data_IF_131349691573
#
_entry.id   IF_131349691573
#
_cell.length_a   1.000
_cell.length_b   1.000
_cell.length_c   1.000
_cell.angle_alpha   90.00
_cell.angle_beta   90.00
_cell.angle_gamma   90.00
#
_symmetry.space_group_name_H-M   'P 1'
#
loop_
_entity.id
_entity.type
_entity.pdbx_description
1 polymer ?
#
# COMPACT_ATOMS: atom_id res chain seq x y z
N UNK A 1 -11.78 9.92 -4.01
CA UNK A 1 -13.48 10.51 -2.81
C UNK A 1 -12.49 11.71 -2.04
N UNK A 2 -11.70 11.69 -1.33
CA UNK A 2 -11.01 12.58 -0.68
C UNK A 2 -10.11 13.81 -1.52
N UNK A 3 -9.82 13.18 -2.12
CA UNK A 3 -8.86 14.11 -3.48
C UNK A 3 -10.05 15.07 -4.08
N UNK A 4 -10.83 14.94 -4.36
CA UNK A 4 -11.98 15.83 -5.43
C UNK A 4 -12.54 16.76 -4.49
N UNK A 5 -12.98 16.51 -3.18
CA UNK A 5 -12.85 17.30 -2.51
C UNK A 5 -12.43 18.52 -2.54
N UNK A 6 -10.90 18.25 -1.86
CA UNK A 6 -9.80 18.95 -1.93
C UNK A 6 -9.73 20.38 -3.10
N UNK A 7 -10.02 19.38 -4.55
CA UNK A 7 -9.26 19.67 -5.61
C UNK A 7 -10.92 21.40 -5.88
N UNK A 8 -12.15 20.52 -6.07
CA UNK A 8 -13.34 21.90 -5.94
C UNK A 8 -13.03 22.47 -4.84
N UNK A 9 -12.83 22.44 -3.83
CA UNK A 9 -12.57 23.74 -2.91
C UNK A 9 -11.09 24.89 -3.13
N UNK A 10 -10.38 24.06 -3.45
CA UNK A 10 -9.21 25.06 -4.07
C UNK A 10 -9.58 25.72 -5.64
N UNK A 11 -10.45 25.10 -6.14
CA UNK A 11 -11.05 25.96 -7.65
C UNK A 11 -11.99 26.75 -6.82
N UNK A 12 -12.81 26.43 -6.44
CA UNK A 12 -13.83 28.11 -5.33
C UNK A 12 -12.89 28.55 -4.92
N UNK A 13 -11.80 28.63 -3.94
CA UNK A 13 -11.01 29.31 -3.76
C UNK A 13 -10.46 30.78 -4.67
N UNK A 14 -10.20 29.51 -6.25
CA UNK A 14 -9.24 30.65 -7.31
C UNK A 14 -10.56 31.36 -7.47
N UNK A 15 -11.61 31.37 -7.97
CA UNK A 15 -13.09 32.04 -8.54
C UNK A 15 -13.34 33.25 -7.38
N UNK A 16 -12.95 33.02 -6.58
CA UNK A 16 -12.85 34.30 -5.33
C UNK A 16 -11.81 34.66 -5.66
N UNK A 17 -11.35 34.01 -6.32
CA UNK A 17 -9.77 35.01 -5.83
C UNK A 17 -9.86 36.20 -7.52
N UNK A 18 -10.26 35.81 -8.33
CA UNK A 18 -10.36 36.06 -9.49
C UNK A 18 -11.51 37.38 -9.09
N UNK A 19 -12.71 37.08 -8.69
CA UNK A 19 -13.83 38.11 -7.92
C UNK A 19 -13.29 38.61 -7.09
N UNK A 20 -12.75 39.12 -6.51
CA UNK A 20 -11.93 39.97 -5.62
C UNK A 20 -11.16 40.54 -6.49
N UNK A 21 -10.55 40.33 -7.29
CA UNK A 21 -9.54 40.92 -8.34
C UNK A 21 -10.43 41.94 -9.18
N UNK A 22 -11.42 41.05 -9.15
CA UNK A 22 -11.98 41.68 -10.44
C UNK A 22 -12.89 43.42 -9.91
N UNK A 23 -12.83 43.60 -8.68
CA UNK A 23 -13.39 44.25 -7.30
C UNK A 23 -12.31 45.11 -7.24
N UNK A 24 -11.07 45.10 -7.87
CA UNK A 24 -10.28 46.13 -7.41
C UNK A 24 -10.04 47.24 -7.96
N UNK A 25 -10.97 47.02 -9.44
CA UNK A 25 -11.37 48.48 -10.13
C UNK A 25 -12.17 49.76 -9.90
N UNK A 26 -12.81 49.10 -8.93
CA UNK A 26 -13.84 50.23 -7.70
C UNK A 26 -12.86 50.86 -6.74
N UNK A 27 -12.23 52.39 -6.99
CA UNK A 27 -12.12 53.24 -5.99
C UNK A 27 -12.32 52.91 -4.25
N UNK A 28 -13.88 52.77 -4.19
CA UNK A 28 -14.34 52.85 -3.09
C UNK A 28 -14.55 51.33 -2.46
N UNK A 29 -13.71 50.24 -3.36
CA UNK A 29 -13.69 48.91 -2.71
C UNK A 29 -12.56 48.21 -3.06
N UNK A 30 -11.51 49.06 -3.31
CA UNK A 30 -10.39 48.69 -3.36
C UNK A 30 -9.53 48.38 -2.30
N UNK A 31 -9.62 49.12 -0.89
CA UNK A 31 -9.10 48.10 0.11
C UNK A 31 -9.50 47.30 0.79
N UNK A 32 -11.37 46.69 0.91
CA UNK A 32 -11.61 45.56 1.16
C UNK A 32 -11.32 44.81 0.23
N UNK A 33 -11.29 44.56 -1.32
CA UNK A 33 -10.80 44.11 -2.02
C UNK A 33 -9.50 43.06 -1.56
N UNK A 34 -8.24 44.23 -1.60
CA UNK A 34 -7.24 43.60 -1.69
C UNK A 34 -7.12 43.25 0.15
N UNK A 35 -7.90 43.41 1.24
CA UNK A 35 -7.85 42.71 2.34
C UNK A 35 -8.54 41.31 2.02
N UNK A 36 -9.27 41.01 1.62
CA UNK A 36 -9.80 39.62 1.25
C UNK A 36 -9.09 38.57 0.23
N UNK A 37 -8.33 39.59 -0.81
CA UNK A 37 -7.10 38.50 -1.44
C UNK A 37 -6.32 38.00 -0.59
N UNK A 38 -5.69 38.91 0.41
CA UNK A 38 -4.77 38.20 1.23
C UNK A 38 -5.38 37.11 1.93
N UNK A 39 -6.76 37.30 2.79
CA UNK A 39 -7.13 36.51 3.55
C UNK A 39 -7.45 35.08 2.72
N UNK A 40 -8.11 34.96 1.29
CA UNK A 40 -8.20 33.91 0.48
C UNK A 40 -6.82 33.76 -0.05
N UNK A 41 -5.58 34.08 0.04
CA UNK A 41 -4.36 33.74 -0.60
C UNK A 41 -3.78 32.98 0.43
N UNK A 42 -3.79 33.75 2.08
CA UNK A 42 -3.64 32.54 2.88
C UNK A 42 -4.00 31.14 3.56
N UNK A 43 -5.02 31.88 3.29
CA UNK A 43 -6.22 29.95 3.02
C UNK A 43 -6.15 29.31 2.38
N UNK A 44 -5.21 29.24 0.74
CA UNK A 44 -5.26 28.67 -0.01
C UNK A 44 -3.61 27.99 0.22
N UNK A 45 -2.77 29.07 0.75
CA UNK A 45 -1.43 28.30 1.47
C UNK A 45 -1.56 27.32 2.72
N UNK A 46 -2.38 27.59 3.35
CA UNK A 46 -2.81 26.50 4.25
C UNK A 46 -3.11 25.25 4.09
N UNK A 47 -4.51 25.29 3.28
CA UNK A 47 -4.81 23.85 2.28
C UNK A 47 -3.93 23.21 1.53
N UNK A 48 -2.67 24.29 0.94
CA UNK A 48 -1.67 23.25 0.05
C UNK A 48 -0.27 22.55 0.89
N UNK A 49 -0.43 23.42 2.15
CA UNK A 49 0.64 23.51 2.93
C UNK A 49 0.15 21.81 3.45
N UNK A 50 -0.63 21.55 3.60
CA UNK A 50 -1.62 20.90 4.91
C UNK A 50 -1.53 19.33 3.79
N UNK A 51 -2.40 19.92 2.61
CA UNK A 51 -2.02 18.64 1.29
C UNK A 51 -0.38 18.08 0.78
N UNK A 52 0.65 18.80 1.35
CA UNK A 52 1.82 18.98 1.29
C UNK A 52 2.68 17.99 2.70
N UNK A 53 1.86 18.14 3.63
CA UNK A 53 2.24 17.69 4.86
C UNK A 53 1.46 16.33 4.98
N UNK A 54 0.20 15.81 3.98
CA UNK A 54 -0.18 14.64 4.39
C UNK A 54 0.53 13.84 3.42
N UNK A 55 0.37 14.56 1.99
CA UNK A 55 1.70 13.67 1.16
C UNK A 55 2.93 13.48 1.56
N UNK A 56 3.52 14.26 2.80
CA UNK A 56 4.84 14.20 3.27
C UNK A 56 4.53 12.69 4.48
N UNK A 57 3.69 13.05 5.08
CA UNK A 57 3.48 11.72 6.04
C UNK A 57 3.10 10.18 5.30
N UNK A 58 2.07 10.86 3.97
CA UNK A 58 1.99 9.15 3.24
C UNK A 58 3.26 8.78 3.02
N UNK A 59 4.10 9.69 2.28
CA UNK A 59 5.26 8.94 1.64
C UNK A 59 6.53 8.98 2.75
N UNK A 60 6.67 9.13 4.12
CA UNK A 60 7.40 9.30 5.63
C UNK A 60 7.03 8.25 6.70
N UNK A 61 5.46 7.88 5.99
CA UNK A 61 5.57 6.63 7.16
C UNK A 61 6.73 5.61 6.49
N UNK A 62 8.03 4.98 7.18
CA UNK A 62 8.79 4.53 6.58
C UNK A 62 7.85 2.97 6.19
N UNK A 63 7.48 2.73 5.42
CA UNK A 63 7.49 1.50 4.91
C UNK A 63 8.39 0.82 5.05
N UNK A 64 8.17 -0.14 6.53
CA UNK A 64 9.67 -0.74 6.89
C UNK A 64 10.17 -1.73 6.42
N UNK A 65 9.91 -2.85 7.00
CA UNK A 65 10.01 -4.25 6.48
C UNK A 65 9.47 -4.69 5.17
N UNK A 66 9.79 -5.82 4.30
CA UNK A 66 9.43 -5.94 2.97
C UNK A 66 8.92 -7.16 3.04
N UNK A 67 8.00 -8.33 2.65
CA UNK A 67 8.26 -9.65 1.72
C UNK A 67 8.06 -9.81 0.29
N UNK A 68 9.15 -10.55 0.23
CA UNK A 68 9.50 -10.70 -1.09
C UNK A 68 8.64 -12.11 -0.92
N UNK A 69 7.96 -12.74 -2.07
CA UNK A 69 7.66 -13.90 -2.43
C UNK A 69 7.79 -13.80 -4.00
N UNK A 70 8.59 -14.68 -4.14
CA UNK A 70 9.44 -15.53 -5.30
C UNK A 70 8.47 -16.83 -5.91
N UNK A 71 8.25 -16.77 -6.73
CA UNK A 71 7.56 -17.87 -7.69
C UNK A 71 7.78 -18.45 -8.89
N UNK A 72 8.33 -20.08 -9.14
CA UNK A 72 8.74 -20.16 -10.34
C UNK A 72 7.62 -19.83 -11.47
N UNK A 73 8.04 -19.94 -12.38
CA UNK A 73 6.97 -19.21 -13.42
C UNK A 73 6.97 -20.17 -14.75
N UNK A 74 7.33 -20.27 -16.01
CA UNK A 74 7.14 -21.22 -17.36
C UNK A 74 8.82 -21.31 -17.03
N UNK A 75 8.88 -22.82 -17.19
CA UNK A 75 10.82 -23.36 -17.47
C UNK A 75 10.51 -25.08 -16.50
N UNK A 76 9.44 -25.11 -15.86
CA UNK A 76 9.38 -26.30 -15.22
C UNK A 76 10.62 -26.62 -14.04
N UNK A 77 11.64 -27.75 -13.94
CA UNK A 77 12.14 -27.34 -13.09
C UNK A 77 13.38 -26.12 -12.91
N UNK A 78 14.13 -25.64 -14.05
CA UNK A 78 14.88 -24.95 -14.10
C UNK A 78 14.17 -23.79 -13.28
N UNK A 79 12.89 -23.42 -13.67
CA UNK A 79 12.49 -22.43 -13.07
C UNK A 79 12.41 -22.12 -11.46
N UNK A 80 12.45 -23.63 -10.84
CA UNK A 80 12.54 -23.51 -9.65
C UNK A 80 13.71 -23.22 -8.80
N UNK A 81 14.88 -23.56 -10.37
CA UNK A 81 16.28 -23.72 -9.32
C UNK A 81 16.46 -21.82 -9.44
N UNK A 82 15.63 -21.28 -11.12
CA UNK A 82 15.93 -19.31 -11.09
C UNK A 82 15.52 -18.97 -9.68
N UNK A 83 14.59 -19.22 -9.17
CA UNK A 83 13.60 -18.50 -8.33
C UNK A 83 14.18 -18.64 -6.66
N UNK A 84 15.09 -19.82 -6.76
CA UNK A 84 15.32 -20.11 -5.66
C UNK A 84 17.38 -19.08 -5.75
N UNK A 85 18.04 -18.94 -7.14
CA UNK A 85 18.88 -17.87 -7.58
C UNK A 85 18.77 -16.66 -7.38
N UNK A 86 17.33 -16.33 -7.56
CA UNK A 86 16.41 -14.55 -7.13
C UNK A 86 16.68 -14.84 -5.47
N UNK A 87 15.96 -15.84 -4.83
CA UNK A 87 16.12 -15.85 -3.53
C UNK A 87 17.57 -15.35 -2.82
N UNK A 88 18.49 -16.14 -2.68
CA UNK A 88 20.09 -16.41 -2.63
C UNK A 88 20.21 -14.78 -2.63
N UNK A 89 20.26 -14.10 -4.33
CA UNK A 89 20.54 -13.00 -4.69
C UNK A 89 20.31 -11.77 -3.98
N UNK A 90 18.83 -11.75 -3.91
CA UNK A 90 17.99 -10.56 -2.68
C UNK A 90 18.37 -11.01 -1.13
N UNK A 91 18.43 -11.81 -0.52
CA UNK A 91 19.21 -12.23 0.45
C UNK A 91 20.47 -12.04 0.84
N UNK A 92 21.71 -11.95 -0.32
CA UNK A 92 22.72 -11.37 -0.04
C UNK A 92 22.84 -9.96 0.07
N UNK A 93 22.19 -9.55 -1.00
CA UNK A 93 22.42 -8.14 -1.13
C UNK A 93 21.28 -7.46 -0.13
N UNK A 94 20.30 -7.76 0.86
CA UNK A 94 19.88 -7.65 1.95
C UNK A 94 20.91 -7.32 2.96
N UNK A 95 21.38 -8.68 3.55
CA UNK A 95 22.12 -8.73 4.45
C UNK A 95 23.78 -7.79 4.10
N UNK A 96 23.97 -7.30 2.97
CA UNK A 96 25.27 -6.34 2.49
C UNK A 96 24.76 -4.95 3.15
N UNK A 97 23.43 -4.67 2.94
CA UNK A 97 23.03 -3.75 3.41
C UNK A 97 22.57 -3.15 4.95
N UNK A 98 23.11 -4.40 5.29
CA UNK A 98 22.87 -4.06 6.89
C UNK A 98 21.27 -4.46 7.37
N UNK A 99 20.44 -4.91 6.38
CA UNK A 99 19.00 -5.60 6.81
C UNK A 99 19.30 -7.04 7.24
N UNK A 100 18.13 -7.19 8.07
CA UNK A 100 17.78 -8.36 9.01
C UNK A 100 16.83 -9.17 7.79
N UNK A 101 17.11 -10.35 7.76
CA UNK A 101 16.37 -11.16 6.61
C UNK A 101 15.80 -12.55 7.54
N UNK A 102 14.94 -12.64 7.61
CA UNK A 102 13.87 -13.85 7.87
C UNK A 102 13.56 -14.66 6.72
N UNK A 103 13.98 -16.21 6.56
CA UNK A 103 13.27 -17.19 5.59
C UNK A 103 12.05 -17.79 6.51
N UNK A 104 10.66 -17.10 5.76
CA UNK A 104 9.28 -17.29 6.40
C UNK A 104 8.84 -18.64 5.82
N UNK A 105 8.84 -19.05 4.17
CA UNK A 105 9.08 -20.49 3.57
C UNK A 105 9.59 -20.62 2.15
N UNK A 106 9.48 -21.67 1.60
CA UNK A 106 10.29 -21.63 0.44
C UNK A 106 9.81 -20.58 -1.01
N UNK A 107 10.89 -19.75 -1.09
CA UNK A 107 10.41 -18.58 -2.47
C UNK A 107 9.73 -17.54 -1.19
N UNK A 108 9.93 -17.21 0.17
CA UNK A 108 8.72 -16.42 0.78
C UNK A 108 10.42 -15.96 1.88
N UNK A 109 11.17 -14.56 2.11
CA UNK A 109 11.39 -13.72 2.53
C UNK A 109 11.17 -12.89 3.37
N UNK A 110 11.03 -12.78 4.15
CA UNK A 110 10.68 -11.22 5.23
C UNK A 110 12.33 -10.19 5.04
N UNK A 111 12.36 -9.32 5.04
CA UNK A 111 13.29 -8.26 4.84
C UNK A 111 12.96 -7.17 6.05
N UNK A 112 13.64 -7.33 7.12
CA UNK A 112 13.18 -6.32 8.44
C UNK A 112 14.36 -4.71 8.10
N UNK A 113 13.90 -3.66 8.18
CA UNK A 113 14.25 -2.45 7.97
C UNK A 113 13.66 -0.97 7.59
N UNK A 114 14.29 -0.16 7.99
CA UNK A 114 13.49 1.31 7.40
C UNK A 114 13.75 1.25 5.83
N UNK A 115 14.82 0.72 5.16
CA UNK A 115 15.44 0.86 3.85
C UNK A 115 14.89 -0.24 3.20
N UNK A 116 14.38 -1.26 3.92
CA UNK A 116 13.83 -2.71 3.14
C UNK A 116 12.98 -1.62 1.62
N UNK A 117 11.46 -1.25 1.95
CA UNK A 117 10.99 -1.17 1.06
C UNK A 117 11.42 -0.50 -0.13
N UNK A 118 11.76 0.52 -0.06
CA UNK A 118 12.83 1.53 -1.26
C UNK A 118 13.50 1.16 -1.96
N UNK A 119 14.07 0.08 -1.26
CA UNK A 119 15.39 -0.88 -1.94
C UNK A 119 14.86 -2.03 -2.79
N UNK A 120 13.89 -2.67 -2.55
CA UNK A 120 13.05 -3.76 -3.38
C UNK A 120 11.74 -3.13 -4.11
N UNK A 121 11.29 -2.22 -4.07
CA UNK A 121 9.50 -2.10 -4.68
C UNK A 121 9.69 -1.46 -5.78
N UNK A 122 10.97 -2.04 -6.35
CA UNK A 122 11.29 -1.99 -8.24
C UNK A 122 11.61 -3.54 -8.76
N UNK A 123 11.29 -4.55 -8.02
CA UNK A 123 11.85 -5.81 -7.74
C UNK A 123 10.48 -6.64 -8.21
N UNK A 124 9.48 -5.78 -8.23
CA UNK A 124 7.98 -6.69 -8.31
C UNK A 124 7.78 -6.78 -10.18
N UNK A 125 7.45 -8.01 -10.63
CA UNK A 125 7.36 -8.27 -11.76
C UNK A 125 8.18 -9.67 -12.07
N UNK A 126 8.23 -10.28 -13.64
CA UNK A 126 8.21 -11.09 -14.45
C UNK A 126 9.89 -11.25 -14.58
N UNK A 127 10.47 -11.91 -13.66
CA UNK A 127 12.24 -12.36 -14.34
C UNK A 127 12.44 -13.43 -15.53
N UNK A 128 13.31 -13.35 -16.48
CA UNK A 128 13.72 -14.13 -17.08
C UNK A 128 14.98 -14.86 -17.11
N UNK A 129 15.37 -15.75 -17.60
CA UNK A 129 16.78 -16.27 -17.15
C UNK A 129 17.21 -16.85 -18.32
N UNK A 130 18.12 -16.54 -19.05
CA UNK A 130 18.32 -17.59 -20.28
C UNK A 130 20.24 -18.39 -20.05
N UNK A 131 19.95 -19.84 -19.87
CA UNK A 131 21.38 -20.19 -19.51
C UNK A 131 20.61 -21.31 -20.50
N UNK A 132 22.10 -22.66 -20.14
CA UNK A 132 21.74 -23.80 -20.12
C UNK A 132 21.60 -23.99 -18.43
N UNK A 133 20.30 -25.18 -18.43
CA UNK A 133 20.36 -25.29 -17.24
C UNK A 133 21.12 -26.63 -16.96
N UNK A 134 21.14 -26.91 -15.43
CA UNK A 134 22.44 -27.89 -15.33
C UNK A 134 21.42 -29.39 -15.13
N UNK A 135 19.99 -29.19 -15.27
CA UNK A 135 19.77 -30.54 -15.88
C UNK A 135 19.89 -30.89 -17.29
N UNK A 136 20.44 -30.34 -18.40
CA UNK A 136 20.39 -30.14 -19.66
C UNK A 136 21.43 -31.02 -20.30
N UNK A 137 21.64 -31.89 -20.77
CA UNK A 137 22.43 -32.88 -21.05
C UNK A 137 23.15 -32.61 -22.53
N UNK A 138 22.22 -32.07 -23.28
CA UNK A 138 22.76 -31.29 -25.06
C UNK A 138 22.92 -29.71 -24.51
N UNK A 139 23.76 -29.20 -23.77
CA UNK A 139 23.90 -27.59 -23.78
C UNK A 139 23.10 -26.41 -24.44
N UNK A 140 21.61 -27.17 -24.86
CA UNK A 140 20.58 -25.80 -25.15
C UNK A 140 20.66 -24.93 -24.03
N UNK A 141 20.66 -23.95 -24.85
CA UNK A 141 20.28 -22.78 -23.90
C UNK A 141 18.57 -22.79 -23.72
N UNK A 142 18.44 -22.75 -22.44
CA UNK A 142 16.59 -22.98 -22.04
C UNK A 142 16.39 -20.96 -21.63
N UNK A 143 15.05 -20.76 -21.91
CA UNK A 143 14.64 -19.60 -20.93
C UNK A 143 13.48 -20.47 -20.17
N UNK A 144 13.77 -20.08 -18.50
CA UNK A 144 12.98 -20.06 -17.93
C UNK A 144 12.27 -18.53 -16.80
N UNK A 145 11.24 -18.30 -16.43
CA UNK A 145 10.83 -17.27 -15.51
C UNK A 145 10.74 -17.82 -14.09
N UNK A 146 10.18 -16.58 -13.36
CA UNK A 146 10.38 -16.28 -12.01
C UNK A 146 9.27 -15.25 -11.87
N UNK A 147 8.63 -15.07 -10.99
CA UNK A 147 7.45 -13.57 -10.73
C UNK A 147 8.37 -13.72 -9.14
N UNK A 148 8.42 -12.18 -8.83
CA UNK A 148 8.63 -11.43 -7.73
C UNK A 148 7.10 -10.56 -7.29
N UNK A 149 7.34 -11.00 -5.88
CA UNK A 149 5.83 -10.17 -5.62
C UNK A 149 6.41 -9.28 -4.57
N UNK A 150 6.56 -8.21 -4.51
CA UNK A 150 6.70 -7.27 -3.57
C UNK A 150 5.68 -6.63 -2.31
N UNK A 151 5.89 -7.06 -1.15
CA UNK A 151 4.46 -7.06 -0.54
C UNK A 151 4.93 -6.04 1.03
N UNK A 152 4.55 -5.19 0.99
CA UNK A 152 4.49 -4.26 2.46
C UNK A 152 4.20 -5.06 3.74
N UNK A 153 4.85 -5.32 4.67
CA UNK A 153 4.50 -6.07 6.31
C UNK A 153 3.43 -4.73 6.83
N UNK A 154 2.41 -5.13 6.68
CA UNK A 154 1.09 -4.51 7.46
C UNK A 154 1.01 -4.95 8.85
N UNK A 155 1.64 -4.29 10.12
CA UNK A 155 1.40 -4.48 11.34
C UNK A 155 -0.11 -5.03 11.36
N UNK A 156 -0.53 -5.86 12.56
CA UNK A 156 -1.78 -6.01 12.82
C UNK A 156 -2.09 -4.97 13.91
N UNK A 157 -3.00 -4.22 13.24
CA UNK A 157 -3.33 -2.96 14.00
C UNK A 157 -4.39 -3.30 15.11
N UNK A 158 -4.47 -2.95 16.41
CA UNK A 158 -4.93 -2.88 17.02
C UNK A 158 -6.29 -1.91 17.31
N UNK A 159 -7.06 -2.20 16.95
CA UNK A 159 -8.51 -1.02 16.61
C UNK A 159 -9.09 -0.30 18.07
N UNK A 160 -8.12 0.69 18.34
CA UNK A 160 -8.77 1.78 19.05
C UNK A 160 -9.96 2.34 18.86
N UNK A 161 -10.88 2.06 19.69
CA UNK A 161 -11.96 2.94 19.47
C UNK A 161 -12.37 4.14 20.20
N UNK A 162 -12.41 5.34 19.67
CA UNK A 162 -12.47 6.36 20.19
C UNK A 162 -13.84 6.36 20.64
N UNK A 163 -14.15 7.12 21.84
CA UNK A 163 -15.92 7.25 22.12
C UNK A 163 -16.29 8.44 21.66
N UNK A 164 -15.66 9.25 21.20
CA UNK A 164 -16.02 10.27 20.50
C UNK A 164 -16.60 9.89 19.23
N UNK A 165 -16.09 8.63 18.40
CA UNK A 165 -16.46 8.53 17.07
C UNK A 165 -17.60 7.29 16.65
N UNK A 166 -18.15 7.01 18.29
CA UNK A 166 -19.34 6.10 18.46
C UNK A 166 -20.56 6.93 18.61
N UNK A 167 -21.54 6.92 18.15
CA UNK A 167 -23.23 7.54 18.46
C UNK A 167 -23.36 6.03 18.71
N UNK A 168 -24.27 6.06 19.90
CA UNK A 168 -24.87 5.32 20.64
C UNK A 168 -26.71 6.02 20.87
N UNK A 169 -27.06 5.11 20.89
CA UNK A 169 -28.82 4.94 20.50
C UNK A 169 -29.31 3.47 21.20
N UNK A 170 -30.07 3.73 21.98
CA UNK A 170 -30.77 3.40 23.10
C UNK A 170 -32.24 3.22 22.18
N UNK A 171 -33.21 1.90 21.85
CA UNK A 171 -34.47 1.40 21.77
C UNK A 171 -35.12 0.60 22.04
N UNK A 172 -36.47 0.20 21.98
CA UNK A 172 -37.59 -0.40 22.43
C UNK A 172 -37.06 -2.34 21.75
N UNK A 173 -36.70 -3.20 22.53
CA UNK A 173 -36.48 -4.24 21.92
C UNK A 173 -37.49 -5.16 21.10
N UNK A 174 -37.60 -5.54 19.90
CA UNK A 174 -38.72 -6.19 19.48
C UNK A 174 -39.02 -7.31 19.65
N UNK A 175 -38.70 -8.04 21.22
CA UNK A 175 -38.77 -9.14 21.85
C UNK A 175 -40.42 -9.39 21.90
N UNK A 176 -40.73 -10.81 21.81
CA UNK A 176 -42.14 -11.02 22.48
C UNK A 176 -42.18 -10.60 23.97
N UNK A 177 -41.85 -9.91 24.56
CA UNK A 177 -41.53 -10.31 26.31
C UNK A 177 -42.86 -9.06 26.74
N UNK A 178 -43.15 -9.22 27.83
CA UNK A 178 -44.32 -8.36 28.62
C UNK A 178 -43.95 -7.25 29.07
N UNK A 179 -44.89 -6.59 29.53
CA UNK A 179 -45.06 -5.19 30.12
C UNK A 179 -43.09 -4.43 30.30
N UNK A 180 -42.38 -5.06 30.63
CA UNK A 180 -41.09 -4.38 31.05
C UNK A 180 -40.27 -3.82 29.43
N UNK A 181 -40.79 -4.47 28.62
CA UNK A 181 -40.29 -4.33 27.22
C UNK A 181 -40.29 -3.33 26.71
N UNK A 182 -41.71 -2.99 26.55
CA UNK A 182 -42.03 -1.66 26.04
C UNK A 182 -42.00 -0.14 26.88
N UNK A 183 -41.79 -0.44 28.53
CA UNK A 183 -41.10 0.64 29.06
C UNK A 183 -39.89 0.80 29.37
N UNK A 184 -39.11 0.23 28.86
CA UNK A 184 -37.62 0.54 29.11
C UNK A 184 -36.70 0.02 27.88
N UNK A 185 -36.07 1.26 27.11
CA UNK A 185 -35.17 1.10 26.32
C UNK A 185 -34.05 0.30 26.63
N UNK A 186 -33.93 -0.90 26.36
CA UNK A 186 -32.68 -1.90 26.81
C UNK A 186 -31.79 -2.17 25.56
N UNK A 187 -32.68 -2.34 24.53
CA UNK A 187 -31.83 -2.79 22.70
C UNK A 187 -31.00 -1.34 22.67
N UNK A 188 -29.59 -1.58 22.06
CA UNK A 188 -28.76 -0.40 21.79
C UNK A 188 -28.38 -0.99 20.40
N UNK A 189 -27.96 0.22 19.45
CA UNK A 189 -27.60 0.74 18.33
C UNK A 189 -26.35 1.36 18.62
N UNK A 190 -25.37 1.25 18.12
CA UNK A 190 -24.00 1.70 17.52
C UNK A 190 -23.74 2.13 16.30
N UNK A 191 -23.01 3.14 16.33
CA UNK A 191 -23.07 3.71 15.11
C UNK A 191 -21.11 4.46 14.84
N UNK A 192 -20.51 3.76 13.96
CA UNK A 192 -19.62 4.70 14.15
C UNK A 192 -19.30 5.68 12.87
N UNK A 193 -19.24 7.00 13.18
CA UNK A 193 -19.15 7.68 12.60
C UNK A 193 -18.25 8.00 11.40
N UNK A 194 -16.93 7.30 11.24
CA UNK A 194 -16.15 7.47 10.32
C UNK A 194 -15.78 6.25 9.26
N UNK A 195 -16.66 5.17 9.52
CA UNK A 195 -16.75 4.07 8.99
C UNK A 195 -18.17 4.21 8.40
N UNK A 196 -18.96 4.49 8.78
CA UNK A 196 -21.12 4.63 9.03
C UNK A 196 -21.10 3.04 9.59
N UNK A 197 -20.32 2.02 10.24
CA UNK A 197 -21.00 0.47 10.24
C UNK A 197 -22.01 1.25 11.82
N UNK A 198 -22.97 0.22 11.59
CA UNK A 198 -23.99 -0.04 12.85
C UNK A 198 -23.63 -1.49 12.61
N UNK A 199 -24.01 -1.55 14.26
CA UNK A 199 -23.90 -2.43 15.31
C UNK A 199 -25.11 -2.68 16.06
N UNK A 200 -25.97 -3.54 16.35
CA UNK A 200 -27.29 -3.19 17.20
C UNK A 200 -27.29 -4.96 18.31
N UNK A 201 -27.66 -4.26 19.49
CA UNK A 201 -27.69 -5.79 20.37
C UNK A 201 -29.17 -5.32 20.71
N UNK A 202 -30.27 -6.52 20.87
CA UNK A 202 -30.99 -6.44 22.12
C UNK A 202 -31.35 -8.29 22.78
N UNK A 203 -30.12 -9.00 23.02
CA UNK A 203 -30.30 -9.95 23.02
C UNK A 203 -30.32 -10.77 24.52
N UNK A 204 -29.94 -9.53 25.11
CA UNK A 204 -29.66 -9.12 27.37
C UNK A 204 -30.43 -8.39 27.93
N UNK A 205 -31.48 -8.36 29.18
CA UNK A 205 -32.15 -8.42 29.57
C UNK A 205 -31.65 -7.04 29.97
N UNK A 206 -30.12 -6.38 30.81
CA UNK A 206 -30.14 -5.41 30.81
C UNK A 206 -29.36 -4.25 29.58
N UNK A 207 -29.70 -3.16 29.78
CA UNK A 207 -28.88 -2.01 28.83
C UNK A 207 -27.27 -2.07 28.52
N UNK A 208 -27.24 -2.10 29.83
CA UNK A 208 -25.20 -2.25 30.04
C UNK A 208 -24.66 -3.26 29.27
N UNK A 209 -25.40 -4.36 29.66
CA UNK A 209 -24.80 -6.09 28.87
C UNK A 209 -24.73 -5.91 27.22
N UNK A 210 -25.71 -5.54 26.96
CA UNK A 210 -26.24 -4.74 25.24
C UNK A 210 -25.19 -4.38 24.71
N UNK A 211 -24.65 -3.10 25.51
CA UNK A 211 -23.81 -2.06 25.26
C UNK A 211 -22.49 -2.80 25.04
N UNK A 212 -21.91 -3.45 25.76
CA UNK A 212 -20.82 -3.99 26.19
C UNK A 212 -20.99 -5.12 24.81
N UNK A 213 -21.98 -6.00 24.54
CA UNK A 213 -21.84 -6.68 23.32
C UNK A 213 -21.85 -6.15 21.90
N UNK A 214 -22.79 -4.90 21.83
CA UNK A 214 -22.43 -4.13 20.89
C UNK A 214 -21.23 -3.68 20.52
N UNK A 215 -20.43 -3.27 21.61
CA UNK A 215 -19.01 -2.77 21.34
C UNK A 215 -18.24 -3.81 21.00
N UNK A 216 -18.04 -5.20 21.60
CA UNK A 216 -17.67 -6.10 20.59
C UNK A 216 -17.51 -6.29 19.45
N UNK A 217 -18.70 -6.68 18.74
CA UNK A 217 -19.73 -6.90 17.22
C UNK A 217 -18.96 -5.48 16.79
N UNK A 218 -18.94 -4.37 17.39
CA UNK A 218 -18.67 -3.39 16.39
C UNK A 218 -16.72 -3.39 16.34
N UNK A 219 -16.38 -3.63 17.39
CA UNK A 219 -14.82 -4.08 17.16
C UNK A 219 -14.17 -5.36 16.15
N UNK A 220 -14.94 -6.15 16.46
CA UNK A 220 -15.21 -7.27 15.56
C UNK A 220 -15.41 -7.42 13.73
N UNK A 221 -16.63 -6.16 13.76
CA UNK A 221 -16.76 -5.65 12.08
C UNK A 221 -15.54 -4.66 11.38
N UNK A 222 -15.08 -3.86 12.62
CA UNK A 222 -14.16 -3.16 12.06
C UNK A 222 -12.67 -3.70 11.93
N UNK A 223 -12.68 -4.74 12.34
CA UNK A 223 -10.85 -5.75 12.30
C UNK A 223 -11.57 -6.48 11.15
N UNK A 224 -12.68 -6.95 10.77
CA UNK A 224 -12.94 -7.60 9.32
C UNK A 224 -13.00 -6.53 8.39
N UNK A 225 -13.73 -5.22 8.36
CA UNK A 225 -12.90 -4.55 7.38
C UNK A 225 -11.50 -4.22 7.32
N UNK A 226 -10.90 -4.39 8.28
CA UNK A 226 -9.26 -4.06 8.04
C UNK A 226 -8.82 -4.88 7.48
N UNK A 227 -9.22 -6.42 7.49
CA UNK A 227 -8.23 -7.78 7.13
C UNK A 227 -8.25 -7.08 5.51
N UNK A 228 -10.33 -7.19 5.22
CA UNK A 228 -10.40 -6.98 3.97
C UNK A 228 -9.53 -6.02 3.43
N UNK A 229 -8.94 -4.52 4.08
CA UNK A 229 -8.59 -3.95 2.83
C UNK A 229 -7.06 -4.77 2.98
N UNK A 230 -6.40 -5.23 3.90
CA UNK A 230 -5.13 -5.38 4.12
C UNK A 230 -5.39 -6.65 2.73
N UNK A 231 -5.90 -7.51 2.75
CA UNK A 231 -6.04 -8.66 2.21
C UNK A 231 -6.25 -8.20 0.21
N UNK A 232 -6.79 -6.75 0.05
CA UNK A 232 -7.29 -6.10 -1.16
C UNK A 232 -5.99 -5.30 -1.38
N UNK A 233 -5.12 -5.06 -0.75
CA UNK A 233 -4.14 -4.47 -1.32
C UNK A 233 -2.62 -5.69 -1.42
N UNK A 234 -2.57 -6.56 -0.56
CA UNK A 234 -1.68 -7.59 -1.05
C UNK A 234 -2.06 -8.19 -2.38
N UNK A 235 -3.15 -8.54 -2.52
CA UNK A 235 -4.32 -9.05 -3.41
C UNK A 235 -3.81 -7.96 -4.91
N UNK A 236 -3.60 -6.63 -4.88
CA UNK A 236 -3.15 -5.87 -5.68
C UNK A 236 -1.38 -6.24 -6.14
N UNK A 237 -1.09 -6.37 -5.06
CA UNK A 237 0.56 -6.33 -5.12
C UNK A 237 1.14 -7.45 -5.62
N UNK A 238 0.36 -8.38 -5.53
CA UNK A 238 0.51 -10.03 -6.03
C UNK A 238 0.39 -9.68 -7.99
N UNK A 239 -0.87 -9.09 -7.84
CA UNK A 239 -1.19 -8.89 -9.56
C UNK A 239 -0.45 -8.04 -10.14
N UNK A 240 0.53 -6.78 -9.66
CA UNK A 240 1.84 -5.99 -10.32
C UNK A 240 2.93 -7.20 -10.42
N UNK A 241 2.92 -8.69 -10.06
CA UNK A 241 3.89 -9.57 -10.24
C UNK A 241 3.65 -10.54 -11.70
N UNK A 242 2.92 -10.18 -12.21
CA UNK A 242 2.60 -10.74 -13.17
C UNK A 242 1.91 -12.25 -13.09
N UNK A 243 1.89 -13.06 -14.20
CA UNK A 243 1.44 -14.09 -14.70
C UNK A 243 2.37 -15.08 -14.56
N UNK A 244 3.77 -14.84 -14.59
CA UNK A 244 5.15 -15.48 -14.74
C UNK A 244 5.12 -15.88 -16.60
N UNK A 245 4.28 -15.15 -17.30
CA UNK A 245 4.61 -15.71 -18.71
C UNK A 245 5.87 -15.01 -19.19
N UNK A 246 6.30 -15.66 -19.77
CA UNK A 246 7.85 -15.20 -20.56
C UNK A 246 7.93 -13.88 -21.51
N UNK A 247 6.39 -13.30 -21.97
CA UNK A 247 6.75 -11.87 -22.40
C UNK A 247 6.27 -11.01 -21.52
N UNK A 248 5.77 -11.70 -19.95
CA UNK A 248 5.40 -10.39 -19.22
C UNK A 248 7.17 -10.14 -18.15
N UNK A 249 8.44 -10.00 -18.55
CA UNK A 249 9.48 -9.96 -18.29
C UNK A 249 9.44 -8.35 -17.92
N UNK A 250 10.30 -7.88 -16.82
CA UNK A 250 10.65 -6.71 -16.42
C UNK A 250 12.20 -6.89 -16.36
N UNK A 251 12.82 -7.64 -16.18
CA UNK A 251 14.25 -8.14 -16.64
C UNK A 251 14.33 -9.40 -17.28
N UNK A 252 16.12 -9.48 -17.97
CA UNK A 252 16.54 -10.75 -18.37
C UNK A 252 17.94 -10.72 -17.94
N UNK A 253 17.93 -12.18 -17.61
CA UNK A 253 19.23 -12.71 -16.62
C UNK A 253 20.09 -13.62 -18.16
N UNK A 254 20.59 -12.89 -18.81
CA UNK A 254 21.76 -13.44 -19.95
C UNK A 254 22.86 -14.19 -19.71
N UNK A 255 22.92 -15.00 -19.44
CA UNK A 255 24.37 -15.74 -18.64
C UNK A 255 25.37 -15.79 -19.68
N UNK A 256 24.83 -16.72 -21.02
CA UNK A 256 25.83 -16.71 -22.21
C UNK A 256 26.74 -14.99 -22.53
N UNK A 257 25.47 -14.10 -22.25
CA UNK A 257 27.01 -12.69 -22.59
C UNK A 257 26.56 -12.46 -21.33
N UNK A 258 26.98 -13.07 -20.15
CA UNK A 258 27.25 -11.95 -19.09
C UNK A 258 26.82 -10.81 -18.52
N UNK A 259 25.31 -10.40 -18.44
CA UNK A 259 24.39 -9.69 -18.98
C UNK A 259 23.12 -9.46 -17.99
N UNK A 260 22.81 -8.44 -17.41
CA UNK A 260 21.71 -7.92 -16.79
C UNK A 260 20.69 -7.39 -17.62
N UNK A 261 19.40 -6.90 -18.29
CA UNK A 261 18.76 -6.23 -18.43
C UNK A 261 17.71 -6.21 -18.53
N UNK A 262 17.51 -4.46 -17.79
CA UNK A 262 15.66 -4.29 -17.16
C UNK A 262 15.39 -3.66 -18.38
N UNK A 263 14.09 -3.61 -19.21
CA UNK A 263 13.51 -3.76 -19.79
C UNK A 263 12.51 -2.65 -19.84
N UNK A 264 12.34 -2.09 -18.73
CA UNK A 264 11.50 -0.83 -18.50
C UNK A 264 12.22 0.16 -18.66
N UNK A 265 13.71 0.55 -18.67
CA UNK A 265 14.86 1.28 -18.95
C UNK A 265 15.38 1.19 -19.89
N UNK A 266 15.57 0.12 -20.66
CA UNK A 266 16.18 -0.25 -21.90
C UNK A 266 17.57 -0.34 -21.49
N UNK A 267 17.87 -0.44 -20.12
CA UNK A 267 19.68 -0.50 -19.72
C UNK A 267 19.95 -1.84 -19.00
N UNK A 268 21.33 -2.21 -19.92
CA UNK A 268 22.11 -3.36 -19.52
C UNK A 268 23.22 -2.55 -18.37
N UNK A 269 23.56 -4.26 -17.94
CA UNK A 269 24.89 -4.13 -16.66
C UNK A 269 25.49 -5.37 -17.29
N UNK A 270 26.90 -5.11 -17.79
CA UNK A 270 27.56 -6.37 -17.45
C UNK A 270 27.87 -7.15 -16.05
N UNK A 271 28.60 -8.41 -16.24
CA UNK A 271 28.74 -8.71 -14.31
C UNK A 271 27.64 -9.21 -13.90
N UNK A 272 26.53 -10.10 -14.48
CA UNK A 272 25.74 -10.92 -13.96
C UNK A 272 26.17 -11.91 -13.41
N UNK A 273 27.44 -12.31 -12.75
CA UNK A 273 27.76 -13.14 -11.87
C UNK A 273 27.63 -12.01 -10.70
N UNK A 274 28.32 -11.25 -10.36
CA UNK A 274 28.48 -9.91 -9.28
C UNK A 274 27.04 -9.64 -9.07
N UNK A 275 25.68 -9.31 -9.97
CA UNK A 275 24.51 -9.12 -9.93
C UNK A 275 23.79 -10.10 -8.71
N UNK A 276 24.22 -11.34 -9.45
CA UNK A 276 23.60 -12.88 -9.01
C UNK A 276 24.38 -13.07 -7.38
N UNK A 277 25.66 -12.12 -7.30
CA UNK A 277 25.90 -12.13 -5.60
C UNK A 277 25.59 -11.52 -5.22
N UNK A 278 24.76 -10.84 -5.49
CA UNK A 278 24.04 -9.76 -4.36
C UNK A 278 24.85 -8.34 -4.48
N UNK A 279 25.22 -8.01 -5.49
CA UNK A 279 25.50 -6.73 -5.88
C UNK A 279 24.32 -5.85 -6.59
N UNK A 280 23.07 -5.73 -6.24
CA UNK A 280 22.15 -5.08 -6.84
C UNK A 280 22.27 -3.22 -6.83
N UNK A 281 22.99 -2.99 -6.45
CA UNK A 281 23.08 -1.21 -6.19
C UNK A 281 23.23 -0.57 -7.49
N UNK A 282 23.74 -0.82 -8.22
CA UNK A 282 23.92 -0.09 -9.64
C UNK A 282 22.60 -0.19 -10.51
N UNK A 283 21.74 -1.22 -10.24
CA UNK A 283 20.51 -1.56 -10.55
C UNK A 283 20.09 -0.40 -9.64
N UNK A 284 19.48 -0.92 -8.74
CA UNK A 284 18.59 -0.27 -7.88
C UNK A 284 18.86 1.71 -7.99
N UNK A 285 20.08 2.24 -7.89
CA UNK A 285 20.05 3.50 -8.35
C UNK A 285 19.87 3.79 -10.18
N UNK A 286 19.71 3.24 -10.85
CA UNK A 286 19.50 3.91 -12.15
C UNK A 286 18.00 3.69 -11.88
N UNK A 287 17.49 2.08 -11.10
CA UNK A 287 15.55 2.43 -11.51
C UNK A 287 15.23 3.83 -10.39
N UNK A 288 16.00 4.33 -9.68
CA UNK A 288 15.41 5.69 -8.50
C UNK A 288 15.47 6.38 -9.62
N UNK A 289 16.18 6.72 -10.20
CA UNK A 289 16.24 7.64 -11.19
C UNK A 289 15.31 7.90 -12.14
N UNK A 290 14.30 7.12 -12.54
CA UNK A 290 13.31 6.51 -13.26
C UNK A 290 11.19 7.05 -12.49
N UNK A 291 11.55 8.08 -11.86
CA UNK A 291 10.08 8.74 -11.45
C UNK A 291 8.37 8.40 -11.52
N UNK A 292 8.93 7.68 -12.82
CA UNK A 292 7.69 7.00 -13.64
C UNK A 292 6.99 6.32 -13.45
N UNK A 293 8.32 4.95 -13.10
CA UNK A 293 8.06 3.38 -13.16
C UNK A 293 7.12 3.06 -11.91
N UNK A 294 5.70 2.53 -12.62
CA UNK A 294 5.26 2.02 -10.94
C UNK A 294 5.66 0.90 -10.04
N UNK A 295 5.75 1.71 -8.80
CA UNK A 295 5.94 0.65 -8.01
C UNK A 295 5.20 -0.35 -7.16
#
# INVERSE_FOLDING_TARGET
MPNDYLKAELDRLDQKIIEAQASLSDPQLKHLAEEEIIKLEEQKKVLLESQQEKKKELKNEPLGNVILEIRPGAGGEEAKIFALDLENMYTRFALSQGLKVITVDTGMIKIKGSQAYPLFQFEAGGHRVQRVPVTESQGRIHTSTATVAVLPEVKETDIHLNSKDISIHFFHASSHGGQNVQKVSTAVRLTHKPTGIITTCQSQRFQEQNRKIAMELLRAKLYQLEQEKIAFQIGTARQGAGSGRRAEKIRTYNFPQNRVTDHRIGTSWKQLDKIMAGNLMPVIQKLNIFPSLPA
#
